data_IF_587019854907
#
_entry.id   IF_587019854907
#
_cell.length_a   1.000
_cell.length_b   1.000
_cell.length_c   1.000
_cell.angle_alpha   90.00
_cell.angle_beta   90.00
_cell.angle_gamma   90.00
#
_symmetry.space_group_name_H-M   'P 1'
#
loop_
_entity.id
_entity.type
_entity.pdbx_description
1 polymer ?
#
# COMPACT_ATOMS: atom_id res chain seq x y z
N UNK A 1 49.00 28.42 43.25
CA UNK A 1 47.95 29.67 43.86
C UNK A 1 46.53 28.51 44.20
N UNK A 2 46.37 28.08 45.18
CA UNK A 2 45.10 28.11 45.83
C UNK A 2 43.56 28.82 45.45
N UNK A 3 42.77 28.12 44.40
CA UNK A 3 41.52 28.69 44.72
C UNK A 3 40.55 27.54 44.62
N UNK A 4 39.73 27.48 45.98
CA UNK A 4 38.66 27.86 46.48
C UNK A 4 37.72 27.79 46.20
N UNK A 5 37.04 26.25 45.87
CA UNK A 5 35.73 25.88 45.79
C UNK A 5 34.57 26.85 46.52
N UNK A 6 34.32 28.06 45.71
CA UNK A 6 33.37 28.92 46.40
C UNK A 6 31.58 27.85 46.14
N UNK A 7 31.35 27.83 47.52
CA UNK A 7 30.38 26.92 48.21
C UNK A 7 28.96 28.00 47.54
N UNK A 8 28.50 27.45 46.29
CA UNK A 8 27.37 28.52 46.07
C UNK A 8 25.95 26.97 46.73
N UNK A 9 25.52 27.43 47.34
CA UNK A 9 24.69 26.08 48.11
C UNK A 9 23.39 25.83 46.69
N UNK A 10 23.55 24.82 46.23
CA UNK A 10 22.79 24.33 45.26
C UNK A 10 21.92 23.94 45.73
N UNK A 11 20.49 24.36 45.56
CA UNK A 11 19.00 24.06 46.29
C UNK A 11 18.56 22.79 45.47
N UNK A 12 19.11 21.61 46.40
CA UNK A 12 18.38 20.34 45.60
C UNK A 12 16.85 20.54 45.71
N UNK A 13 15.99 20.25 44.73
CA UNK A 13 14.56 20.02 44.02
C UNK A 13 14.03 18.70 45.21
N UNK A 14 14.38 17.88 45.00
CA UNK A 14 13.86 16.48 45.87
C UNK A 14 15.68 15.79 46.21
N UNK A 15 15.38 14.98 47.10
CA UNK A 15 16.20 14.00 47.27
C UNK A 15 15.67 12.38 47.07
N UNK A 16 16.37 11.81 46.08
CA UNK A 16 15.81 10.14 45.78
C UNK A 16 16.22 9.35 46.52
N UNK A 17 15.67 7.99 46.86
CA UNK A 17 16.33 6.63 47.31
C UNK A 17 17.16 6.64 46.22
N UNK A 18 18.55 6.03 46.85
CA UNK A 18 19.43 4.98 45.69
C UNK A 18 19.09 3.70 45.18
N UNK A 19 18.27 2.91 45.86
CA UNK A 19 17.90 2.05 45.53
C UNK A 19 16.21 1.98 44.63
N UNK A 20 15.66 2.70 44.86
CA UNK A 20 14.00 2.27 44.58
C UNK A 20 13.86 3.61 44.98
N UNK A 21 13.75 4.36 43.03
CA UNK A 21 13.27 5.43 42.18
C UNK A 21 11.91 6.06 42.40
N UNK A 22 10.64 5.27 43.17
CA UNK A 22 9.77 5.51 43.69
C UNK A 22 10.07 6.47 44.76
N UNK A 23 11.24 6.20 46.32
CA UNK A 23 10.92 6.96 46.99
C UNK A 23 11.57 8.53 47.05
N UNK A 24 10.84 9.49 47.11
CA UNK A 24 11.23 10.85 47.00
C UNK A 24 10.85 11.14 48.91
N UNK A 25 12.03 12.19 49.02
CA UNK A 25 11.65 13.19 50.04
C UNK A 25 12.20 14.56 49.46
N UNK A 26 11.56 15.32 50.12
CA UNK A 26 11.76 16.89 49.87
C UNK A 26 12.78 17.25 50.73
N UNK A 27 13.02 16.97 52.21
CA UNK A 27 14.24 17.25 53.35
C UNK A 27 15.13 15.93 53.12
N UNK A 28 16.19 16.28 53.13
CA UNK A 28 17.46 15.27 53.86
C UNK A 28 16.94 14.11 54.29
N UNK A 29 16.92 12.77 53.93
CA UNK A 29 16.44 11.79 54.54
C UNK A 29 17.47 10.70 54.79
N UNK A 30 17.67 9.75 55.47
CA UNK A 30 18.33 8.98 55.11
C UNK A 30 17.23 7.38 55.24
N UNK A 31 17.84 6.33 54.83
CA UNK A 31 17.11 5.02 54.42
C UNK A 31 17.36 4.39 55.92
N UNK A 32 16.32 3.17 55.89
CA UNK A 32 16.50 2.30 57.14
C UNK A 32 18.56 1.55 56.92
N UNK A 33 19.21 1.63 56.11
CA UNK A 33 20.32 1.42 55.88
C UNK A 33 21.35 2.43 56.40
N UNK A 34 20.81 4.31 56.85
CA UNK A 34 21.68 4.98 56.79
C UNK A 34 22.57 5.70 56.20
N UNK A 35 22.03 5.45 54.95
CA UNK A 35 22.81 5.78 53.65
C UNK A 35 21.63 7.19 53.44
N UNK A 36 22.60 8.13 53.07
CA UNK A 36 21.61 9.58 52.30
C UNK A 36 21.32 9.52 51.33
N UNK A 37 20.01 10.05 51.01
CA UNK A 37 19.11 9.98 49.81
C UNK A 37 20.11 10.76 48.79
N UNK A 38 19.94 10.97 47.90
CA UNK A 38 20.85 11.21 46.69
C UNK A 38 19.91 12.46 46.01
N UNK A 39 20.43 13.80 46.17
CA UNK A 39 19.78 15.53 46.15
C UNK A 39 19.76 14.89 44.31
N UNK A 40 18.51 15.37 43.76
CA UNK A 40 18.55 16.03 42.44
C UNK A 40 18.19 17.22 42.17
N UNK A 41 19.47 17.44 40.88
CA UNK A 41 18.91 19.43 40.92
C UNK A 41 18.70 19.69 39.41
N UNK A 42 17.88 20.68 39.62
CA UNK A 42 17.29 21.06 38.44
C UNK A 42 17.88 20.94 36.81
N UNK A 43 19.08 21.12 37.09
CA UNK A 43 19.43 20.80 35.99
C UNK A 43 19.66 19.21 35.39
N UNK A 44 19.50 18.05 36.04
CA UNK A 44 19.26 17.14 35.56
C UNK A 44 17.70 16.41 35.30
N UNK A 45 16.68 17.34 35.95
CA UNK A 45 15.38 17.36 35.33
C UNK A 45 14.96 18.00 34.13
N UNK A 46 16.52 18.80 33.90
CA UNK A 46 15.92 19.97 32.46
C UNK A 46 16.73 18.72 31.73
N UNK A 47 17.82 17.84 31.53
CA UNK A 47 18.56 16.90 30.82
C UNK A 47 17.78 15.86 30.56
N UNK A 48 16.87 15.46 31.43
CA UNK A 48 15.83 14.47 31.32
C UNK A 48 14.39 15.12 31.29
N UNK A 49 14.49 16.81 30.65
CA UNK A 49 13.09 17.72 30.71
C UNK A 49 12.71 17.13 28.94
N UNK A 50 12.54 15.73 28.12
CA UNK A 50 12.05 15.84 27.05
C UNK A 50 10.19 15.50 27.64
N UNK A 51 9.31 15.78 26.35
CA UNK A 51 8.15 15.08 26.75
C UNK A 51 8.24 13.87 26.55
N UNK A 52 7.69 13.00 27.57
CA UNK A 52 7.42 11.71 27.56
C UNK A 52 7.50 11.02 26.12
N UNK A 53 8.50 10.08 25.93
CA UNK A 53 8.41 9.57 24.33
C UNK A 53 9.20 10.15 23.50
N UNK A 54 10.10 11.15 23.96
CA UNK A 54 11.34 11.93 23.51
C UNK A 54 12.97 11.44 23.53
N UNK A 55 13.56 11.28 22.57
CA UNK A 55 14.95 10.48 23.28
C UNK A 55 16.18 11.60 22.60
N UNK A 56 17.02 12.11 23.31
CA UNK A 56 18.21 13.09 22.91
C UNK A 56 19.51 12.81 22.71
N UNK A 57 19.88 12.93 21.79
CA UNK A 57 21.33 12.74 20.99
C UNK A 57 22.08 13.53 21.41
N UNK A 58 23.37 12.83 21.38
CA UNK A 58 24.87 14.16 21.21
C UNK A 58 24.61 14.32 19.84
N UNK A 59 25.17 15.85 19.32
CA UNK A 59 25.48 16.13 18.12
C UNK A 59 26.47 15.74 17.50
N UNK A 60 27.32 15.28 18.65
CA UNK A 60 28.96 14.67 18.15
C UNK A 60 28.06 13.08 17.41
N UNK A 61 27.41 12.65 17.87
CA UNK A 61 26.45 11.12 17.39
C UNK A 61 26.08 11.49 16.50
N UNK A 62 25.15 12.36 16.35
CA UNK A 62 24.62 12.67 14.76
C UNK A 62 25.14 12.97 13.80
N UNK A 63 26.34 13.79 14.22
CA UNK A 63 27.10 14.09 12.99
C UNK A 63 27.91 12.73 12.48
N UNK A 64 28.51 12.14 13.53
CA UNK A 64 29.41 10.43 13.07
C UNK A 64 28.45 9.71 12.50
N UNK A 65 27.13 9.61 13.02
CA UNK A 65 26.21 8.66 11.98
C UNK A 65 25.48 9.43 10.67
N UNK A 66 26.03 10.56 10.21
CA UNK A 66 25.38 11.46 9.27
C UNK A 66 24.05 11.21 9.13
N UNK A 67 23.65 11.53 10.11
CA UNK A 67 21.69 11.40 9.90
C UNK A 67 21.77 12.94 8.84
N UNK A 68 20.54 11.79 8.13
CA UNK A 68 19.95 12.89 7.24
C UNK A 68 18.76 13.46 7.75
N UNK A 69 17.57 14.32 7.75
CA UNK A 69 16.04 14.79 7.95
C UNK A 69 15.72 15.00 6.57
N UNK A 70 14.65 15.14 6.81
CA UNK A 70 13.44 15.75 5.50
C UNK A 70 12.33 15.89 6.39
N UNK A 71 11.88 17.63 5.25
CA UNK A 71 10.20 17.91 6.18
C UNK A 71 9.20 16.91 5.43
N UNK A 72 8.66 16.96 6.41
CA UNK A 72 7.41 16.13 6.04
C UNK A 72 7.00 16.65 4.93
N UNK A 73 6.25 16.31 3.74
CA UNK A 73 5.44 17.22 2.77
C UNK A 73 4.43 16.18 2.82
N UNK A 74 2.85 16.69 2.74
CA UNK A 74 1.99 16.39 1.71
C UNK A 74 1.89 16.28 0.73
N UNK A 75 2.25 14.94 -0.35
CA UNK A 75 2.29 14.78 -1.69
C UNK A 75 0.91 14.02 -2.58
N UNK A 76 0.42 14.23 -3.86
CA UNK A 76 -0.05 13.16 -4.27
C UNK A 76 0.91 11.98 -4.95
N UNK A 77 0.97 10.84 -4.24
CA UNK A 77 1.91 9.60 -4.81
C UNK A 77 0.98 8.76 -5.69
N UNK A 78 1.81 8.70 -7.04
CA UNK A 78 1.01 7.52 -8.16
C UNK A 78 2.17 6.69 -8.04
N UNK A 79 2.00 5.51 -8.48
CA UNK A 79 2.36 4.14 -8.49
C UNK A 79 1.87 3.96 -9.78
N UNK A 80 2.64 3.88 -11.45
CA UNK A 80 3.09 3.09 -12.15
C UNK A 80 2.82 1.31 -12.33
N UNK A 81 1.54 0.96 -12.56
CA UNK A 81 1.39 -0.11 -12.83
C UNK A 81 1.23 -1.03 -14.53
N UNK A 82 2.81 -1.75 -14.55
CA UNK A 82 2.87 -2.36 -15.60
C UNK A 82 2.78 -3.74 -16.04
N UNK A 83 1.89 -3.94 -16.81
CA UNK A 83 1.04 -5.35 -16.87
C UNK A 83 0.73 -5.72 -18.18
N UNK A 84 0.27 -6.97 -18.42
CA UNK A 84 0.24 -7.53 -19.64
C UNK A 84 -1.38 -7.69 -20.00
N UNK A 85 -2.10 -7.47 -21.50
CA UNK A 85 -2.85 -7.58 -21.97
C UNK A 85 -2.93 -8.48 -23.05
N UNK A 86 -4.55 -9.26 -23.58
CA UNK A 86 -4.63 -9.71 -24.80
C UNK A 86 -5.76 -8.77 -25.73
N UNK A 87 -5.72 -9.01 -27.11
CA UNK A 87 -6.17 -7.98 -27.97
C UNK A 87 -6.92 -9.86 -28.61
N UNK A 88 -8.29 -9.66 -28.31
CA UNK A 88 -9.16 -10.17 -28.54
C UNK A 88 -10.59 -10.06 -29.25
N UNK A 89 -10.99 -10.83 -29.88
CA UNK A 89 -12.33 -10.08 -31.01
C UNK A 89 -12.89 -9.60 -30.28
N UNK A 90 -13.93 -8.77 -31.29
CA UNK A 90 -15.04 -7.94 -30.70
C UNK A 90 -16.00 -9.43 -30.42
N UNK A 91 -16.77 -9.36 -29.40
CA UNK A 91 -17.41 -10.61 -29.03
C UNK A 91 -19.10 -9.90 -29.45
N UNK A 92 -19.29 -8.54 -29.88
CA UNK A 92 -20.82 -7.70 -30.10
C UNK A 92 -20.89 -8.29 -31.64
N UNK A 93 -19.36 -7.91 -32.20
CA UNK A 93 -19.37 -8.14 -33.77
C UNK A 93 -19.02 -9.93 -33.99
N UNK A 94 -18.99 -10.80 -32.92
CA UNK A 94 -19.05 -11.98 -33.77
C UNK A 94 -20.51 -12.50 -33.85
N UNK A 95 -21.09 -13.04 -35.37
CA UNK A 95 -22.10 -13.52 -35.60
C UNK A 95 -21.71 -15.18 -35.94
N UNK A 96 -22.87 -15.79 -35.34
CA UNK A 96 -23.05 -17.24 -35.60
C UNK A 96 -24.07 -17.44 -36.52
N UNK A 97 -24.11 -18.41 -37.72
CA UNK A 97 -24.89 -18.34 -39.00
C UNK A 97 -25.52 -20.11 -38.74
N UNK A 98 -26.75 -19.74 -38.29
CA UNK A 98 -27.20 -21.69 -37.76
C UNK A 98 -28.37 -21.27 -39.00
N UNK A 99 -28.16 -22.66 -39.64
CA UNK A 99 -29.24 -22.94 -40.99
C UNK A 99 -31.04 -23.50 -40.37
N UNK A 100 -31.64 -22.61 -41.13
CA UNK A 100 -33.17 -22.73 -39.77
C UNK A 100 -33.32 -24.22 -40.69
N UNK A 101 -32.93 -24.98 -41.62
CA UNK A 101 -33.90 -25.74 -42.42
C UNK A 101 -32.27 -26.93 -42.74
N UNK A 102 -32.84 -28.60 -42.74
CA UNK A 102 -31.88 -29.16 -42.62
C UNK A 102 -31.92 -29.55 -44.26
N UNK A 103 -30.53 -29.74 -45.12
CA UNK A 103 -30.29 -30.09 -46.37
C UNK A 103 -28.90 -30.09 -46.90
N UNK A 104 -28.41 -29.64 -47.80
CA UNK A 104 -27.40 -30.24 -48.25
C UNK A 104 -26.23 -29.17 -48.86
N UNK A 105 -24.90 -28.94 -48.69
CA UNK A 105 -24.53 -27.96 -49.49
C UNK A 105 -24.15 -27.99 -50.50
N UNK A 106 -24.45 -26.87 -51.28
CA UNK A 106 -24.48 -27.33 -53.08
C UNK A 106 -22.98 -26.76 -53.24
N UNK A 107 -22.56 -25.33 -52.62
CA UNK A 107 -21.61 -24.02 -52.52
C UNK A 107 -20.92 -23.55 -51.20
N UNK A 108 -19.91 -23.59 -51.94
CA UNK A 108 -18.68 -23.12 -50.29
C UNK A 108 -18.14 -22.17 -50.70
N UNK A 109 -17.85 -21.16 -51.15
CA UNK A 109 -17.65 -19.79 -51.50
C UNK A 109 -16.22 -19.57 -50.70
N UNK A 110 -16.39 -19.91 -49.50
CA UNK A 110 -15.81 -19.56 -48.14
C UNK A 110 -15.52 -20.74 -47.41
N UNK A 111 -14.26 -21.68 -47.93
CA UNK A 111 -14.21 -22.71 -47.48
C UNK A 111 -12.93 -22.86 -46.48
N UNK A 112 -11.99 -21.50 -46.29
CA UNK A 112 -10.91 -21.79 -45.24
C UNK A 112 -11.66 -20.81 -44.17
N UNK A 113 -11.20 -21.17 -42.56
CA UNK A 113 -11.14 -20.20 -41.62
C UNK A 113 -10.16 -19.29 -41.29
N UNK A 114 -10.62 -17.85 -41.17
CA UNK A 114 -9.63 -16.96 -40.85
C UNK A 114 -9.97 -16.24 -42.26
N UNK A 115 -10.26 -16.50 -43.64
CA UNK A 115 -11.08 -15.91 -44.46
C UNK A 115 -11.77 -14.38 -44.12
N UNK A 116 -11.18 -13.52 -44.86
CA UNK A 116 -11.42 -12.26 -45.01
C UNK A 116 -12.89 -12.12 -45.80
N UNK A 117 -13.80 -12.12 -45.22
CA UNK A 117 -14.92 -11.81 -46.03
C UNK A 117 -15.64 -10.39 -45.42
N UNK A 118 -16.73 -9.71 -46.59
CA UNK A 118 -17.05 -8.45 -46.57
C UNK A 118 -18.78 -8.91 -45.97
N UNK A 119 -19.62 -7.84 -45.48
CA UNK A 119 -20.88 -7.87 -45.28
C UNK A 119 -21.54 -7.87 -46.82
N UNK A 120 -22.08 -9.23 -46.66
CA UNK A 120 -23.13 -9.83 -48.11
C UNK A 120 -22.14 -10.32 -48.76
N UNK A 121 -21.20 -10.75 -48.47
CA UNK A 121 -20.36 -12.11 -48.96
C UNK A 121 -20.98 -13.36 -48.98
N UNK A 122 -21.32 -13.88 -49.96
CA UNK A 122 -21.82 -15.66 -49.88
C UNK A 122 -20.75 -16.68 -49.20
N UNK A 123 -21.28 -17.17 -48.39
CA UNK A 123 -20.30 -18.15 -47.53
C UNK A 123 -20.74 -19.43 -47.85
N UNK A 124 -22.22 -19.82 -48.16
CA UNK A 124 -22.69 -21.06 -48.67
C UNK A 124 -23.79 -21.09 -49.25
N UNK A 125 -24.44 -22.17 -50.19
CA UNK A 125 -25.64 -22.08 -50.88
C UNK A 125 -25.61 -23.62 -50.33
N UNK A 126 -27.51 -23.65 -50.03
CA UNK A 126 -27.60 -24.93 -49.06
C UNK A 126 -29.15 -25.20 -50.34
N UNK A 127 -29.26 -26.25 -50.20
CA UNK A 127 -30.27 -27.19 -51.09
C UNK A 127 -31.20 -27.99 -49.92
N UNK A 128 -32.95 -27.78 -49.56
CA UNK A 128 -33.41 -27.89 -48.68
C UNK A 128 -34.76 -28.56 -49.41
N UNK A 129 -34.44 -29.70 -49.38
CA UNK A 129 -36.01 -30.74 -49.46
C UNK A 129 -37.17 -29.72 -49.48
N UNK A 130 -37.19 -30.02 -47.82
CA UNK A 130 -38.55 -30.12 -47.01
C UNK A 130 -39.01 -28.08 -47.45
N UNK A 131 -38.41 -27.21 -47.43
CA UNK A 131 -38.54 -26.03 -48.20
C UNK A 131 -38.97 -26.02 -49.81
N UNK A 132 -38.53 -26.84 -50.85
CA UNK A 132 -39.05 -27.00 -51.64
C UNK A 132 -40.48 -27.54 -51.81
N UNK A 133 -40.93 -28.74 -51.22
CA UNK A 133 -42.07 -29.48 -50.77
C UNK A 133 -43.30 -28.49 -50.63
N UNK A 134 -43.06 -28.07 -49.46
CA UNK A 134 -43.61 -26.33 -48.87
C UNK A 134 -43.71 -25.57 -49.76
N UNK A 135 -43.19 -24.94 -50.82
CA UNK A 135 -43.20 -24.18 -51.71
C UNK A 135 -44.47 -24.61 -52.61
N UNK A 136 -43.76 -25.85 -53.21
CA UNK A 136 -44.85 -26.26 -53.84
C UNK A 136 -45.81 -26.47 -53.50
N UNK A 137 -46.29 -26.85 -51.99
CA UNK A 137 -47.91 -27.14 -51.04
C UNK A 137 -48.36 -25.44 -51.21
N UNK A 138 -47.45 -24.70 -51.04
CA UNK A 138 -47.92 -22.90 -50.61
C UNK A 138 -48.77 -22.79 -52.53
N UNK A 139 -47.89 -23.10 -53.64
CA UNK A 139 -48.36 -22.62 -54.75
C UNK A 139 -49.59 -23.60 -55.25
N UNK A 140 -50.25 -24.42 -54.90
CA UNK A 140 -50.44 -25.30 -55.14
C UNK A 140 -52.69 -24.61 -54.04
N UNK A 141 -51.96 -23.83 -52.90
CA UNK A 141 -53.27 -23.73 -52.41
C UNK A 141 -54.09 -22.20 -52.53
#
# INVERSE_FOLDING_TARGET
ASTQSDGGERKPLYYRHPMNPEVTSKVPAKDNMDMDYVPVYADEAAAGGGVAGSVRVDPATVQSFGVRTAAAKLQTMTRDVFTVGRVDYDEKKLSRFHPKVEGWIERQPVDETGSVVAKGTTLLSLYSPVLVVSQEEYLLA
#
